data_IF_465364474639
#
_entry.id   IF_465364474639
#
_cell.length_a   1.000
_cell.length_b   1.000
_cell.length_c   1.000
_cell.angle_alpha   90.00
_cell.angle_beta   90.00
_cell.angle_gamma   90.00
#
_symmetry.space_group_name_H-M   'P 1'
#
loop_
_entity.id
_entity.type
_entity.pdbx_description
1 polymer ?
#
# COMPACT_ATOMS: atom_id res chain seq x y z
N UNK A 1 -8.00 -44.36 -23.92
CA UNK A 1 -8.52 -44.08 -22.74
C UNK A 1 -7.86 -45.49 -22.31
N UNK A 2 -5.98 -44.88 -21.77
CA UNK A 2 -5.34 -45.75 -21.34
C UNK A 2 -5.40 -46.07 -19.93
N UNK A 3 -5.95 -47.26 -19.15
CA UNK A 3 -5.98 -47.31 -17.88
C UNK A 3 -4.71 -47.81 -17.33
N UNK A 4 -4.46 -46.83 -16.48
CA UNK A 4 -3.22 -46.75 -15.68
C UNK A 4 -3.23 -47.84 -14.55
N UNK A 5 -2.05 -49.03 -14.88
CA UNK A 5 -2.59 -49.66 -13.83
C UNK A 5 -2.27 -49.71 -12.27
N UNK A 6 -3.43 -49.07 -11.38
CA UNK A 6 -3.10 -48.84 -10.17
C UNK A 6 -4.00 -49.92 -9.53
N UNK A 7 -3.32 -50.56 -8.31
CA UNK A 7 -3.87 -51.76 -8.03
C UNK A 7 -5.29 -51.13 -7.01
N UNK A 8 -6.38 -52.11 -7.24
CA UNK A 8 -7.70 -51.77 -6.52
C UNK A 8 -7.72 -51.05 -5.13
N UNK A 9 -6.87 -51.83 -4.18
CA UNK A 9 -6.52 -51.61 -2.95
C UNK A 9 -6.02 -49.91 -2.78
N UNK A 10 -5.02 -49.43 -3.57
CA UNK A 10 -4.65 -47.99 -3.32
C UNK A 10 -5.67 -47.05 -4.38
N UNK A 11 -6.15 -47.35 -5.36
CA UNK A 11 -7.35 -46.96 -6.04
C UNK A 11 -8.88 -46.07 -4.38
N UNK A 12 -9.06 -47.18 -4.06
CA UNK A 12 -10.08 -47.30 -2.71
C UNK A 12 -9.45 -46.40 -1.58
N UNK A 13 -8.14 -46.25 -1.46
CA UNK A 13 -7.59 -45.45 -0.62
C UNK A 13 -7.38 -43.96 -0.93
N UNK A 14 -7.35 -44.16 -1.86
CA UNK A 14 -7.24 -42.56 -2.83
C UNK A 14 -8.24 -41.87 -3.23
N UNK A 15 -9.58 -42.58 -3.35
CA UNK A 15 -10.81 -42.03 -3.39
C UNK A 15 -11.62 -41.57 -2.30
N UNK A 16 -10.76 -42.28 -0.60
CA UNK A 16 -11.12 -41.78 0.36
C UNK A 16 -10.49 -40.53 0.45
N UNK A 17 -9.55 -40.50 0.03
CA UNK A 17 -8.64 -38.41 0.64
C UNK A 17 -9.63 -37.40 -0.15
N UNK A 18 -9.83 -36.57 0.83
CA UNK A 18 -10.11 -35.19 0.29
C UNK A 18 -9.37 -35.26 -0.68
N UNK A 19 -9.56 -34.20 -1.60
CA UNK A 19 -8.94 -32.64 -2.37
C UNK A 19 -7.55 -32.26 -2.07
N UNK A 20 -7.11 -31.75 -1.03
CA UNK A 20 -6.21 -31.37 -0.46
C UNK A 20 -5.13 -32.43 -0.17
N UNK A 21 -5.68 -33.64 0.43
CA UNK A 21 -5.19 -34.68 0.40
C UNK A 21 -4.26 -35.47 -0.56
N UNK A 22 -5.42 -35.61 -1.71
CA UNK A 22 -4.60 -35.59 -3.18
C UNK A 22 -3.89 -34.91 -3.74
N UNK A 23 -3.74 -33.80 -3.68
CA UNK A 23 -2.64 -33.06 -3.80
C UNK A 23 -1.44 -33.39 -3.39
N UNK A 24 -1.49 -33.40 -2.16
CA UNK A 24 0.04 -33.37 -1.38
C UNK A 24 0.27 -35.11 -1.64
N UNK A 25 -0.52 -35.56 -2.04
CA UNK A 25 -0.05 -37.58 -2.18
C UNK A 25 0.68 -37.40 -3.96
N UNK A 26 -0.05 -36.53 -4.96
CA UNK A 26 0.15 -36.11 -5.85
C UNK A 26 1.59 -35.50 -5.85
N UNK A 27 1.56 -34.31 -5.53
CA UNK A 27 3.10 -33.55 -4.98
C UNK A 27 4.62 -34.45 -4.49
N UNK A 28 3.98 -35.70 -3.52
CA UNK A 28 5.12 -36.47 -2.93
C UNK A 28 5.43 -36.73 -4.29
N UNK A 29 4.69 -37.69 -4.73
CA UNK A 29 4.91 -38.75 -5.85
C UNK A 29 5.71 -38.41 -6.59
N UNK A 30 5.26 -37.34 -7.55
CA UNK A 30 5.99 -36.62 -8.31
C UNK A 30 7.38 -35.89 -7.89
N UNK A 31 7.92 -35.13 -6.83
CA UNK A 31 9.16 -35.30 -6.31
C UNK A 31 9.88 -36.57 -6.06
N UNK A 32 9.02 -37.63 -5.46
CA UNK A 32 10.00 -39.16 -5.77
C UNK A 32 10.15 -39.93 -6.87
N UNK A 33 9.41 -39.43 -8.17
CA UNK A 33 9.74 -39.75 -9.56
C UNK A 33 10.78 -38.88 -9.89
N UNK A 34 10.88 -37.49 -9.81
CA UNK A 34 12.01 -36.50 -9.83
C UNK A 34 13.52 -37.30 -9.15
N UNK A 35 13.41 -37.75 -8.34
CA UNK A 35 14.67 -38.49 -7.36
C UNK A 35 15.00 -39.69 -8.06
N UNK A 36 14.35 -40.22 -8.57
CA UNK A 36 14.06 -42.20 -9.34
C UNK A 36 14.90 -41.99 -10.59
N UNK A 37 15.18 -40.54 -11.14
CA UNK A 37 15.49 -40.67 -12.84
C UNK A 37 14.84 -41.30 -13.72
N UNK A 38 13.18 -41.25 -13.63
CA UNK A 38 12.48 -41.49 -14.37
C UNK A 38 11.54 -40.78 -15.54
N UNK A 39 12.71 -40.17 -16.27
CA UNK A 39 12.11 -39.42 -17.23
C UNK A 39 11.10 -40.28 -18.34
N UNK A 40 9.84 -40.15 -18.48
CA UNK A 40 9.12 -40.46 -19.27
C UNK A 40 7.31 -40.35 -19.26
N UNK A 41 6.67 -38.96 -18.44
CA UNK A 41 5.05 -38.81 -18.80
C UNK A 41 5.00 -37.92 -20.20
N UNK A 42 4.60 -38.04 -21.30
CA UNK A 42 4.24 -37.04 -22.10
C UNK A 42 3.25 -36.12 -21.38
N UNK A 43 3.54 -34.87 -21.81
CA UNK A 43 2.37 -33.75 -22.10
C UNK A 43 1.02 -34.02 -22.49
N UNK A 44 0.21 -33.81 -21.82
CA UNK A 44 -1.34 -33.97 -22.64
C UNK A 44 -1.43 -32.67 -23.26
N UNK A 45 -1.41 -32.99 -24.51
CA UNK A 45 -1.77 -32.36 -25.85
C UNK A 45 -3.53 -31.51 -25.94
N UNK A 46 -3.27 -30.68 -26.00
CA UNK A 46 -4.70 -29.74 -25.83
C UNK A 46 -5.97 -29.91 -26.64
N UNK A 47 -7.15 -30.19 -26.44
CA UNK A 47 -8.22 -29.52 -27.13
C UNK A 47 -9.38 -28.90 -26.22
N UNK A 48 -9.48 -28.40 -26.55
CA UNK A 48 -10.49 -26.93 -26.04
C UNK A 48 -11.32 -27.53 -24.91
N UNK A 49 -11.99 -26.62 -24.52
CA UNK A 49 -12.77 -26.67 -23.41
C UNK A 49 -12.93 -25.31 -22.12
N UNK A 50 -13.82 -24.41 -22.14
CA UNK A 50 -13.93 -23.71 -20.86
C UNK A 50 -12.85 -23.34 -20.28
N UNK A 51 -12.90 -22.31 -20.17
CA UNK A 51 -12.11 -20.98 -19.16
C UNK A 51 -13.01 -21.00 -17.79
N UNK A 52 -12.52 -22.07 -17.21
CA UNK A 52 -12.56 -21.96 -15.68
C UNK A 52 -11.60 -21.31 -14.88
N UNK A 53 -11.42 -19.63 -14.22
CA UNK A 53 -10.23 -19.22 -13.39
C UNK A 53 -9.07 -20.61 -12.79
N UNK A 54 -8.38 -21.09 -13.21
CA UNK A 54 -7.21 -21.31 -12.09
C UNK A 54 -6.78 -20.90 -11.24
N UNK A 55 -7.36 -20.71 -9.84
CA UNK A 55 -6.72 -20.25 -9.15
C UNK A 55 -4.88 -20.62 -8.98
N UNK A 56 -4.42 -19.86 -9.71
CA UNK A 56 -2.96 -19.81 -9.59
C UNK A 56 -2.88 -19.81 -8.65
N UNK A 57 -2.17 -20.29 -7.46
CA UNK A 57 -1.62 -19.92 -6.14
C UNK A 57 -0.35 -19.02 -6.55
N UNK A 58 -0.41 -17.63 -6.51
CA UNK A 58 0.16 -16.90 -6.74
C UNK A 58 1.05 -16.59 -5.11
N UNK A 59 2.41 -17.46 -5.18
CA UNK A 59 3.08 -16.94 -4.15
C UNK A 59 3.37 -15.33 -3.68
N UNK A 60 2.52 -14.90 -3.11
CA UNK A 60 2.43 -13.47 -3.26
C UNK A 60 3.68 -12.79 -2.42
N UNK A 61 4.30 -12.22 -3.52
CA UNK A 61 5.53 -11.79 -2.86
C UNK A 61 5.36 -10.70 -1.98
N UNK A 62 6.20 -10.59 -0.33
CA UNK A 62 6.02 -9.94 0.90
C UNK A 62 5.78 -8.50 0.02
N UNK A 63 5.08 -7.89 1.12
CA UNK A 63 4.91 -6.36 0.45
C UNK A 63 6.01 -5.49 1.03
N UNK A 64 6.62 -4.62 -0.21
CA UNK A 64 7.51 -3.85 0.42
C UNK A 64 7.32 -2.30 1.15
N UNK A 65 7.81 -2.05 2.26
CA UNK A 65 7.42 -1.13 3.26
C UNK A 65 8.64 0.31 2.76
N UNK A 66 8.05 0.94 2.33
CA UNK A 66 8.82 2.19 1.98
C UNK A 66 8.80 3.43 3.52
N UNK A 67 10.04 3.67 3.52
CA UNK A 67 9.92 4.56 5.43
C UNK A 67 10.07 5.63 4.62
N UNK A 68 9.73 6.96 4.61
CA UNK A 68 9.88 7.99 4.29
C UNK A 68 9.67 9.05 5.40
N UNK A 69 11.42 10.03 5.58
CA UNK A 69 11.45 10.61 7.04
C UNK A 69 12.01 12.08 5.93
N UNK A 70 11.66 13.49 6.76
CA UNK A 70 11.81 14.72 6.32
C UNK A 70 11.95 15.16 7.95
N UNK A 71 13.32 16.17 7.88
CA UNK A 71 13.58 16.35 9.86
C UNK A 71 14.36 17.54 9.52
N UNK A 72 14.32 18.98 9.75
CA UNK A 72 15.53 19.64 10.13
C UNK A 72 16.65 19.52 11.20
N UNK A 73 15.74 18.87 12.41
CA UNK A 73 16.82 18.61 13.28
C UNK A 73 17.19 17.06 13.63
N UNK A 74 16.82 16.30 12.53
CA UNK A 74 17.24 14.79 12.57
C UNK A 74 15.90 14.01 13.55
N UNK A 75 15.06 14.73 14.21
CA UNK A 75 13.85 13.78 14.99
C UNK A 75 13.17 12.93 14.21
N UNK A 76 12.53 13.60 13.20
CA UNK A 76 11.73 12.28 12.39
C UNK A 76 12.66 11.57 11.56
N UNK A 77 13.90 11.20 10.93
CA UNK A 77 14.76 10.40 10.62
C UNK A 77 15.36 9.54 11.99
N UNK A 78 15.51 9.59 12.93
CA UNK A 78 15.83 8.74 14.21
C UNK A 78 14.21 7.84 14.69
N UNK A 79 13.26 8.43 14.57
CA UNK A 79 12.59 7.55 14.61
C UNK A 79 12.05 6.47 13.33
N UNK A 80 12.37 7.32 11.95
CA UNK A 80 12.42 6.57 11.00
C UNK A 80 13.06 5.72 11.20
N UNK A 81 14.41 5.79 11.58
CA UNK A 81 15.95 4.42 11.67
C UNK A 81 15.50 3.62 12.64
N UNK A 82 14.41 3.99 13.73
CA UNK A 82 14.23 3.13 14.98
C UNK A 82 12.84 1.98 14.25
N UNK A 83 12.61 2.63 13.26
CA UNK A 83 11.05 1.71 13.06
C UNK A 83 11.53 1.10 11.81
N UNK A 84 12.59 1.64 11.31
CA UNK A 84 13.39 0.62 9.93
C UNK A 84 13.45 -0.86 10.66
N UNK A 85 14.47 -0.69 11.96
CA UNK A 85 15.26 -1.56 12.74
C UNK A 85 14.61 -2.78 13.27
N UNK A 86 13.40 -2.18 13.53
CA UNK A 86 11.92 -3.35 14.22
C UNK A 86 10.90 -3.92 13.32
N UNK A 87 10.83 -3.33 11.73
CA UNK A 87 10.42 -3.71 11.15
C UNK A 87 11.07 -4.88 10.27
N UNK A 88 12.44 -4.46 10.40
CA UNK A 88 13.83 -5.52 9.92
C UNK A 88 13.99 -6.74 10.72
N UNK A 89 13.58 -6.73 11.76
CA UNK A 89 13.61 -7.48 12.88
C UNK A 89 12.35 -8.72 13.07
N UNK A 90 11.55 -8.06 12.13
CA UNK A 90 10.28 -8.67 11.81
C UNK A 90 10.37 -9.39 10.72
N UNK A 91 11.16 -9.33 9.98
CA UNK A 91 11.72 -10.33 8.89
C UNK A 91 10.41 -9.64 7.61
N UNK A 92 9.96 -8.37 7.91
CA UNK A 92 9.55 -7.54 6.80
C UNK A 92 9.88 -6.54 5.55
N UNK A 93 9.82 -6.10 4.71
CA UNK A 93 10.61 -6.01 3.42
C UNK A 93 10.51 -4.48 3.66
N UNK A 94 11.47 -3.82 4.82
CA UNK A 94 11.30 -2.54 4.90
C UNK A 94 12.55 -1.38 4.23
N UNK A 95 12.68 -0.56 3.53
CA UNK A 95 13.45 0.37 3.34
C UNK A 95 12.91 1.55 3.69
N UNK A 96 14.52 2.28 4.28
CA UNK A 96 14.29 3.66 4.81
C UNK A 96 15.24 4.77 3.88
N UNK A 97 14.19 5.87 3.40
CA UNK A 97 15.07 6.78 2.83
C UNK A 97 14.71 7.88 3.20
N UNK A 98 15.80 8.93 3.58
CA UNK A 98 15.35 10.59 3.62
C UNK A 98 14.94 11.08 2.27
N UNK A 99 13.74 12.01 2.56
CA UNK A 99 12.87 12.57 1.42
C UNK A 99 13.39 13.09 0.41
N UNK A 100 15.07 13.68 0.61
CA UNK A 100 15.51 14.03 -0.17
C UNK A 100 16.48 13.21 -1.23
N UNK A 101 16.79 12.01 -0.78
CA UNK A 101 17.19 11.14 -1.76
C UNK A 101 16.25 10.25 -1.94
N UNK A 102 15.20 10.65 -2.08
CA UNK A 102 13.84 9.38 -2.67
C UNK A 102 13.57 10.19 -4.26
N UNK A 103 13.15 9.69 -4.56
CA UNK A 103 12.98 10.07 -6.07
C UNK A 103 11.48 9.90 -6.04
N UNK A 104 10.42 10.86 -5.89
CA UNK A 104 9.24 11.43 -5.29
C UNK A 104 8.47 10.78 -6.19
N UNK A 105 8.67 10.39 -7.99
CA UNK A 105 7.91 10.04 -8.87
C UNK A 105 7.54 8.32 -8.56
N UNK A 106 8.51 7.62 -7.74
CA UNK A 106 8.18 6.19 -7.90
C UNK A 106 7.32 6.13 -6.44
N UNK A 107 6.80 6.93 -5.91
CA UNK A 107 5.63 6.88 -5.10
C UNK A 107 4.53 5.98 -5.43
N UNK A 108 4.29 6.14 -6.37
CA UNK A 108 3.08 5.27 -6.99
C UNK A 108 2.94 4.03 -7.54
N UNK A 109 4.18 3.60 -7.25
CA UNK A 109 4.87 2.00 -7.31
C UNK A 109 5.32 1.47 -5.65
N UNK A 110 5.28 2.33 -4.94
CA UNK A 110 5.26 1.55 -3.35
C UNK A 110 3.78 0.92 -3.17
N UNK A 111 4.18 -0.51 -2.33
CA UNK A 111 3.17 -1.22 -1.80
C UNK A 111 2.81 -0.36 0.06
N UNK A 112 3.38 0.16 0.51
CA UNK A 112 2.92 0.95 1.45
C UNK A 112 4.33 1.18 2.15
N UNK A 113 3.55 3.16 2.41
CA UNK A 113 4.46 3.89 2.80
C UNK A 113 4.34 4.73 4.18
N UNK A 114 5.07 4.58 4.53
CA UNK A 114 5.23 5.40 6.11
C UNK A 114 6.15 6.63 6.14
N UNK A 115 5.39 7.29 6.31
CA UNK A 115 6.36 8.72 6.07
C UNK A 115 5.87 9.67 7.34
N UNK A 116 7.46 9.82 7.88
CA UNK A 116 7.66 10.74 9.04
C UNK A 116 8.06 11.97 8.98
N UNK A 117 7.88 12.80 9.05
CA UNK A 117 8.04 14.47 8.89
C UNK A 117 7.92 15.17 10.47
N UNK A 118 8.56 16.39 10.58
CA UNK A 118 8.62 17.51 11.51
C UNK A 118 7.83 18.51 10.52
N UNK A 119 7.52 19.67 11.02
CA UNK A 119 7.09 20.63 10.91
C UNK A 119 7.86 21.76 11.08
N UNK A 120 8.25 22.75 10.14
CA UNK A 120 8.87 23.79 10.18
C UNK A 120 8.25 25.11 10.46
N UNK A 121 8.76 26.12 10.39
CA UNK A 121 8.60 27.60 10.60
C UNK A 121 7.30 27.43 11.09
N UNK A 122 6.09 28.53 9.87
CA UNK A 122 4.73 28.50 10.01
C UNK A 122 4.15 27.60 9.70
N UNK A 123 4.12 26.22 9.61
CA UNK A 123 4.06 24.95 9.22
C UNK A 123 4.19 23.85 7.95
N UNK A 124 5.13 24.53 7.47
CA UNK A 124 5.76 24.13 6.16
C UNK A 124 6.15 23.11 6.35
N UNK A 125 6.82 21.99 5.24
CA UNK A 125 7.40 20.67 5.76
C UNK A 125 8.94 20.96 5.43
N UNK A 126 9.73 20.47 6.21
CA UNK A 126 11.35 20.45 6.00
C UNK A 126 11.36 21.00 4.36
N UNK A 127 12.75 21.13 4.18
CA UNK A 127 13.21 21.54 2.64
C UNK A 127 13.63 19.92 2.17
N UNK A 128 13.89 19.07 2.72
CA UNK A 128 13.77 17.69 1.96
C UNK A 128 12.64 17.17 1.86
N UNK A 129 11.56 17.56 1.97
CA UNK A 129 9.87 16.99 1.75
C UNK A 129 9.59 17.83 0.61
N UNK A 130 10.30 19.00 0.82
CA UNK A 130 9.44 19.96 -0.86
C UNK A 130 9.56 19.26 -2.23
N UNK A 131 10.26 18.49 -2.54
CA UNK A 131 10.16 17.76 -3.89
C UNK A 131 8.64 16.73 -3.75
N UNK A 132 8.62 15.94 -2.68
CA UNK A 132 7.57 15.09 -2.87
C UNK A 132 6.15 15.69 -2.60
N UNK A 133 5.98 16.99 -1.39
CA UNK A 133 5.17 17.82 -0.93
C UNK A 133 4.27 18.38 -2.29
N UNK A 134 5.41 18.91 -3.02
CA UNK A 134 5.11 19.57 -4.43
C UNK A 134 4.13 18.90 -5.67
N UNK A 135 5.11 17.45 -5.59
CA UNK A 135 4.44 16.51 -6.69
C UNK A 135 2.67 16.22 -6.14
N UNK A 136 2.73 15.88 -5.12
CA UNK A 136 1.20 15.43 -4.08
C UNK A 136 0.01 16.62 -4.55
N UNK A 137 1.18 17.80 -4.11
CA UNK A 137 -0.51 19.07 -4.40
C UNK A 137 -0.06 19.87 -5.36
N UNK A 138 0.74 19.24 -6.51
CA UNK A 138 0.78 19.71 -7.88
C UNK A 138 -0.22 20.29 -9.26
N UNK A 139 -0.36 20.10 -10.11
CA UNK A 139 -1.11 20.69 -11.09
C UNK A 139 -1.48 19.38 -11.62
N UNK A 140 -0.61 18.05 -11.69
CA UNK A 140 -0.91 17.03 -12.11
C UNK A 140 -0.33 15.91 -11.35
N UNK A 141 -0.80 15.59 -10.13
CA UNK A 141 -0.55 14.90 -9.07
C UNK A 141 -0.46 13.03 -9.62
N UNK A 142 0.63 12.40 -8.95
CA UNK A 142 0.26 11.07 -9.30
C UNK A 142 -1.14 10.17 -8.93
N UNK A 143 -1.47 9.17 -9.37
CA UNK A 143 -2.42 8.55 -8.41
C UNK A 143 -2.13 7.46 -7.44
N UNK A 144 -2.74 7.42 -6.52
CA UNK A 144 -2.06 6.23 -5.51
C UNK A 144 -2.78 5.22 -5.25
N UNK A 145 -3.76 4.69 -5.91
CA UNK A 145 -4.46 3.65 -6.07
C UNK A 145 -3.76 2.48 -5.68
N UNK A 146 -4.35 1.14 -4.41
CA UNK A 146 -3.18 0.21 -4.62
C UNK A 146 -2.16 0.90 -3.75
N UNK A 147 -1.53 1.64 -3.62
CA UNK A 147 -0.67 2.23 -2.22
C UNK A 147 -1.70 2.45 -0.61
N UNK A 148 -0.71 1.67 0.18
CA UNK A 148 -1.21 1.69 1.72
C UNK A 148 -0.48 3.08 2.11
N UNK A 149 -0.90 3.92 3.18
CA UNK A 149 0.33 4.63 3.62
C UNK A 149 -0.10 4.69 5.27
N UNK A 150 0.63 5.50 6.29
CA UNK A 150 0.34 5.87 7.53
C UNK A 150 1.19 7.05 7.79
N UNK A 151 0.63 7.82 8.58
CA UNK A 151 1.75 9.34 8.35
C UNK A 151 2.09 9.32 10.45
N UNK A 152 3.10 9.52 10.58
CA UNK A 152 3.79 10.42 11.69
C UNK A 152 4.04 11.84 11.84
N UNK A 153 3.31 12.47 12.41
CA UNK A 153 3.69 14.22 12.24
C UNK A 153 4.33 14.64 13.57
N UNK A 154 5.56 15.05 13.67
CA UNK A 154 6.18 15.94 14.64
C UNK A 154 6.16 17.43 14.66
N UNK A 155 5.83 17.68 15.99
CA UNK A 155 5.77 19.18 15.78
C UNK A 155 5.64 19.73 17.17
N UNK A 156 5.41 21.42 17.28
CA UNK A 156 5.48 21.67 18.58
C UNK A 156 3.98 22.80 18.76
N UNK A 157 3.28 22.12 19.95
CA UNK A 157 1.74 22.49 20.25
C UNK A 157 1.88 23.97 20.44
N UNK A 158 3.25 24.82 20.63
CA UNK A 158 3.62 26.52 20.79
C UNK A 158 2.99 26.97 19.60
N UNK A 159 2.99 25.93 18.98
CA UNK A 159 3.17 26.90 17.12
C UNK A 159 1.73 26.93 16.41
N UNK A 160 1.09 27.62 16.02
CA UNK A 160 -0.61 27.65 15.70
C UNK A 160 -0.70 26.61 14.98
N UNK A 161 0.06 26.28 13.80
CA UNK A 161 0.15 25.37 13.22
C UNK A 161 0.62 23.76 13.25
N UNK A 162 0.44 23.67 14.52
CA UNK A 162 1.44 22.22 14.84
C UNK A 162 0.61 20.94 14.31
N UNK A 163 2.09 20.27 13.85
CA UNK A 163 2.01 18.77 12.92
C UNK A 163 1.13 19.11 11.56
N UNK A 164 1.31 20.46 10.82
CA UNK A 164 0.55 20.86 9.85
C UNK A 164 1.18 20.25 8.54
N UNK A 165 3.07 20.29 8.34
CA UNK A 165 3.38 19.23 7.18
C UNK A 165 2.81 18.15 7.27
N UNK A 166 2.62 17.35 8.13
CA UNK A 166 1.73 15.88 8.64
C UNK A 166 0.82 15.60 7.93
N UNK A 167 0.12 16.75 8.56
CA UNK A 167 -1.30 16.75 7.84
C UNK A 167 -1.49 16.65 6.65
N UNK A 168 -1.28 18.11 6.04
CA UNK A 168 -0.96 18.41 4.54
C UNK A 168 -0.14 16.68 3.73
N UNK A 169 0.55 16.13 4.15
CA UNK A 169 0.82 14.71 3.52
C UNK A 169 -0.45 13.72 3.55
N UNK A 170 -0.81 13.69 4.75
CA UNK A 170 -1.70 12.44 5.12
C UNK A 170 -2.88 12.61 4.20
N UNK A 171 -3.58 14.25 4.10
CA UNK A 171 -4.70 14.65 3.21
C UNK A 171 -4.25 14.16 1.83
N UNK A 172 -3.15 14.91 1.39
CA UNK A 172 -2.61 14.63 -0.07
C UNK A 172 -2.92 12.97 0.01
N UNK A 173 -2.38 12.10 0.56
CA UNK A 173 -2.19 10.69 0.59
C UNK A 173 -3.45 10.17 0.22
N UNK A 174 -4.57 10.33 0.86
CA UNK A 174 -5.97 9.98 1.00
C UNK A 174 -6.62 10.41 -0.48
N UNK A 175 -6.25 12.03 -0.89
CA UNK A 175 -7.19 12.40 -2.08
C UNK A 175 -6.98 11.83 -3.00
N UNK A 176 -5.23 11.58 -3.07
CA UNK A 176 -4.45 10.72 -4.52
C UNK A 176 -5.13 9.55 -4.69
N UNK A 177 -5.76 8.80 -3.12
CA UNK A 177 -6.50 7.32 -3.33
C UNK A 177 -5.72 6.42 -3.05
N UNK A 178 -4.31 6.74 -2.08
CA UNK A 178 -4.02 6.01 -1.49
C UNK A 178 -4.62 5.46 0.06
N UNK A 179 -4.89 4.51 0.50
CA UNK A 179 -5.43 3.73 1.42
C UNK A 179 -4.64 4.34 2.99
N UNK A 180 -5.26 4.59 3.72
CA UNK A 180 -4.59 4.71 5.12
C UNK A 180 -4.90 3.79 5.76
N UNK A 181 -3.78 3.68 6.50
CA UNK A 181 -3.56 2.24 7.42
C UNK A 181 -3.89 2.51 8.90
N UNK A 182 -3.54 3.55 9.02
CA UNK A 182 -3.91 4.63 10.79
C UNK A 182 -4.27 5.80 10.31
N UNK A 183 -4.99 6.56 11.53
CA UNK A 183 -5.03 8.16 11.43
C UNK A 183 -3.66 8.70 12.20
N UNK A 184 -3.65 9.75 11.28
CA UNK A 184 -2.05 10.40 11.04
C UNK A 184 -1.28 10.78 12.68
N UNK A 185 -0.85 10.31 12.90
CA UNK A 185 -0.10 10.13 14.52
C UNK A 185 0.48 11.79 14.38
N UNK A 186 0.42 12.25 15.98
CA UNK A 186 1.15 13.70 16.09
C UNK A 186 1.42 13.45 17.04
N UNK A 187 2.78 13.69 17.51
CA UNK A 187 3.98 14.22 18.38
C UNK A 187 4.08 15.49 18.40
N UNK A 188 4.36 15.95 20.05
CA UNK A 188 4.65 17.14 20.45
C UNK A 188 6.41 17.26 20.61
N UNK A 189 7.00 17.89 21.60
CA UNK A 189 8.13 18.43 21.80
C UNK A 189 9.12 17.10 22.25
N UNK A 190 7.87 16.49 22.87
CA UNK A 190 8.65 14.96 23.88
C UNK A 190 7.85 13.73 23.31
N UNK A 191 8.53 13.74 21.41
CA UNK A 191 7.67 12.87 21.13
C UNK A 191 8.06 11.54 21.55
N UNK A 192 9.21 11.06 21.92
CA UNK A 192 9.97 9.88 21.98
C UNK A 192 8.74 8.33 22.48
N UNK A 193 8.38 8.85 23.20
CA UNK A 193 7.15 7.52 23.93
C UNK A 193 6.13 7.91 23.12
N UNK A 194 4.99 8.71 22.49
CA UNK A 194 4.38 8.75 21.17
C UNK A 194 4.44 8.34 19.75
N UNK A 195 5.70 8.38 19.12
CA UNK A 195 6.38 7.44 18.07
C UNK A 195 7.11 6.68 18.50
N UNK A 196 7.40 6.10 19.66
CA UNK A 196 8.03 4.48 20.04
C UNK A 196 6.36 3.48 19.85
N UNK A 197 4.84 4.07 20.78
CA UNK A 197 3.98 3.58 20.82
C UNK A 197 2.97 3.56 19.32
N UNK A 198 2.90 4.59 18.28
CA UNK A 198 3.00 4.26 17.11
C UNK A 198 3.62 3.66 16.22
N UNK A 199 5.14 3.69 16.42
CA UNK A 199 5.97 2.27 15.55
C UNK A 199 6.07 1.05 15.68
N UNK A 200 5.67 0.56 17.47
CA UNK A 200 4.86 -0.71 18.07
C UNK A 200 3.90 -0.86 17.00
N UNK A 201 2.47 -0.02 17.21
CA UNK A 201 1.18 0.15 16.50
C UNK A 201 1.51 -0.45 15.21
N UNK A 202 1.79 0.29 13.83
CA UNK A 202 2.50 -0.09 12.90
C UNK A 202 2.99 -1.37 12.64
N UNK A 203 3.77 -1.77 13.09
CA UNK A 203 4.41 -2.80 13.28
C UNK A 203 3.79 -4.76 13.31
N UNK A 204 2.61 -4.38 14.27
CA UNK A 204 1.73 -5.16 14.67
C UNK A 204 0.83 -5.51 13.85
N UNK A 205 0.28 -4.06 12.68
CA UNK A 205 -0.85 -3.71 11.86
C UNK A 205 0.11 -4.15 10.63
N UNK A 206 1.38 -3.74 10.74
CA UNK A 206 2.21 -4.88 9.31
C UNK A 206 2.21 -6.32 9.37
N UNK A 207 2.42 -6.90 10.79
CA UNK A 207 2.72 -8.15 10.72
C UNK A 207 1.49 -8.83 10.48
N UNK A 208 0.03 -8.37 11.02
CA UNK A 208 -1.22 -9.16 10.62
C UNK A 208 -1.52 -8.75 9.59
N UNK A 209 -1.10 -8.62 8.76
CA UNK A 209 -1.53 -7.94 6.96
C UNK A 209 -1.71 -8.91 6.33
N UNK A 210 -2.72 -9.45 5.58
CA UNK A 210 -2.25 -10.43 4.00
C UNK A 210 -1.22 -10.05 3.57
N UNK A 211 -0.28 -11.31 2.93
CA UNK A 211 0.32 -10.88 1.82
C UNK A 211 -0.67 -10.31 0.83
N UNK A 212 -0.71 -9.26 -0.25
CA UNK A 212 -1.43 -8.97 -1.30
C UNK A 212 -1.18 -10.12 -2.52
N UNK A 213 -2.76 -10.66 -2.18
CA UNK A 213 -2.69 -11.61 -3.96
C UNK A 213 -2.61 -10.67 -4.89
N UNK A 214 -1.55 -10.74 -4.96
CA UNK A 214 -1.37 -10.09 -7.14
C UNK A 214 -1.77 -9.55 -7.73
N UNK A 215 -1.96 -8.52 -8.16
CA UNK A 215 -2.39 -7.09 -9.12
C UNK A 215 -2.82 -5.89 -8.58
N UNK A 216 -1.59 -5.25 -8.11
CA UNK A 216 -2.04 -3.90 -8.68
C UNK A 216 -2.19 -3.32 -9.98
N UNK A 217 -3.49 -2.68 -10.06
CA UNK A 217 -3.78 -2.50 -11.52
C UNK A 217 -2.81 -1.18 -11.84
N UNK A 218 -2.55 -1.97 -13.29
CA UNK A 218 -1.28 -1.01 -14.07
C UNK A 218 -1.75 0.32 -13.99
N UNK A 219 -0.42 0.81 -13.45
CA UNK A 219 -0.57 2.32 -13.27
C UNK A 219 -1.33 2.80 -14.85
N UNK A 220 -2.13 3.45 -14.88
CA UNK A 220 -2.96 3.92 -16.09
C UNK A 220 -2.31 4.66 -16.85
N UNK A 221 -1.19 3.94 -18.02
CA UNK A 221 -0.97 4.93 -19.34
C UNK A 221 -1.73 5.49 -19.61
N UNK A 222 -1.38 6.61 -20.10
CA UNK A 222 -2.20 8.03 -20.84
C UNK A 222 -3.04 7.32 -21.77
N UNK A 223 -3.67 6.16 -22.10
CA UNK A 223 -4.50 5.34 -23.32
C UNK A 223 -6.39 4.98 -22.95
N UNK A 224 -6.81 5.42 -21.79
CA UNK A 224 -8.07 5.26 -21.49
C UNK A 224 -8.40 6.27 -20.63
N UNK A 225 -8.22 7.88 -21.35
CA UNK A 225 -9.32 8.92 -20.69
C UNK A 225 -10.45 8.74 -21.86
N UNK A 226 -11.12 8.13 -21.28
CA UNK A 226 -12.58 8.35 -21.69
C UNK A 226 -13.60 7.67 -20.83
N UNK A 227 -13.89 7.99 -19.55
CA UNK A 227 -14.83 8.52 -19.12
C UNK A 227 -14.87 9.25 -17.56
N UNK A 228 -13.72 9.74 -17.10
CA UNK A 228 -13.74 10.96 -16.13
C UNK A 228 -13.95 12.30 -17.05
N UNK A 229 -15.15 12.78 -16.49
CA UNK A 229 -15.17 13.96 -17.31
C UNK A 229 -14.65 14.81 -16.41
N UNK A 230 -13.29 14.89 -16.74
CA UNK A 230 -11.88 15.95 -16.60
C UNK A 230 -13.07 17.59 -16.56
N UNK A 231 -13.42 18.13 -15.24
CA UNK A 231 -13.72 19.23 -15.46
C UNK A 231 -12.89 20.42 -16.10
N UNK A 232 -13.12 21.05 -17.04
CA UNK A 232 -12.60 22.29 -17.48
C UNK A 232 -11.37 23.19 -16.19
N UNK A 233 -10.64 23.05 -16.00
CA UNK A 233 -9.54 24.01 -15.58
C UNK A 233 -9.75 25.61 -15.09
N UNK A 234 -10.62 25.77 -16.51
CA UNK A 234 -10.69 27.60 -16.04
C UNK A 234 -12.61 28.28 -16.06
N UNK A 235 -12.82 27.37 -14.57
CA UNK A 235 -13.55 28.80 -13.91
C UNK A 235 -13.16 30.12 -13.12
N UNK A 236 -13.46 31.09 -13.64
CA UNK A 236 -13.07 32.24 -13.34
C UNK A 236 -14.76 33.08 -12.80
N UNK A 237 -14.35 34.33 -12.61
CA UNK A 237 -15.88 35.21 -12.31
C UNK A 237 -16.82 35.25 -13.52
N UNK A 238 -16.52 34.77 -14.52
CA UNK A 238 -17.09 35.09 -15.55
C UNK A 238 -17.75 33.72 -16.33
N UNK A 239 -17.02 32.17 -15.96
CA UNK A 239 -17.17 31.16 -16.04
C UNK A 239 -17.53 30.29 -15.07
N UNK A 240 -18.71 30.55 -14.11
CA UNK A 240 -18.62 30.28 -12.76
C UNK A 240 -19.05 28.86 -12.70
N UNK A 241 -18.26 27.72 -11.78
CA UNK A 241 -18.74 26.99 -11.70
C UNK A 241 -19.58 26.18 -11.41
N UNK A 242 -21.06 25.15 -12.15
CA UNK A 242 -21.93 25.18 -11.64
C UNK A 242 -22.62 24.24 -10.34
N UNK A 243 -22.22 24.53 -9.25
CA UNK A 243 -22.04 23.70 -8.09
C UNK A 243 -24.08 23.29 -7.93
N UNK A 244 -24.30 22.32 -7.47
CA UNK A 244 -25.54 21.52 -7.06
C UNK A 244 -25.64 21.93 -5.54
N UNK A 245 -26.77 22.73 -4.94
CA UNK A 245 -26.73 22.99 -3.64
C UNK A 245 -27.56 21.43 -3.06
N UNK A 246 -27.09 21.33 -2.56
CA UNK A 246 -27.39 19.78 -1.52
C UNK A 246 -27.89 19.79 -0.71
N UNK A 247 -27.93 21.01 0.65
CA UNK A 247 -28.08 21.08 1.84
C UNK A 247 -28.34 22.75 1.93
N UNK A 248 -29.33 23.18 2.34
CA UNK A 248 -29.14 24.78 3.00
C UNK A 248 -29.86 24.34 4.50
N UNK A 249 -28.83 25.40 5.36
CA UNK A 249 -29.35 25.23 6.66
C UNK A 249 -28.97 26.72 7.09
N UNK A 250 -30.17 27.49 7.87
CA UNK A 250 -29.92 28.48 8.23
C UNK A 250 -29.53 28.40 10.20
N UNK A 251 -28.34 29.35 9.99
CA UNK A 251 -27.97 29.47 11.21
C UNK A 251 -28.07 30.57 12.12
N UNK A 252 -28.95 31.77 11.98
CA UNK A 252 -29.40 32.19 11.88
C UNK A 252 -30.90 32.39 12.71
N UNK A 253 -31.19 32.49 14.21
CA UNK A 253 -33.10 32.45 14.36
C UNK A 253 -33.66 33.55 14.17
N UNK A 254 -34.85 33.58 13.26
CA UNK A 254 -35.44 35.32 13.39
C UNK A 254 -35.73 35.72 14.38
N UNK A 255 -35.26 36.43 15.25
CA UNK A 255 -36.16 36.84 16.32
C UNK A 255 -37.32 37.84 15.46
N UNK A 256 -38.38 38.01 16.40
CA UNK A 256 -39.41 38.63 15.64
C UNK A 256 -39.54 39.59 16.84
#
# INVERSE_FOLDING_TARGET
MSDLPIPPDLKARLDALSSTELALVAGYAWAKSQAAGVTTVPAPTSAAAEKEPAAASTISAPRRVQILSASQTGNARRVAKALHERLAASDLDAHHSPMGDYNAQQISDEDIVLLITSTYGDGEPPEEALPLYKLLRGKNPPRLDGVDFAVLALGDRVFPRFCQAGKDFDESLALLGARRLRDCGYCDQDYRAAAESWSKDIADLLQTMPAQSGEKPPAATDADNTAVKVMPADYDKFNPYAARLLTRRRLTARTA
#
